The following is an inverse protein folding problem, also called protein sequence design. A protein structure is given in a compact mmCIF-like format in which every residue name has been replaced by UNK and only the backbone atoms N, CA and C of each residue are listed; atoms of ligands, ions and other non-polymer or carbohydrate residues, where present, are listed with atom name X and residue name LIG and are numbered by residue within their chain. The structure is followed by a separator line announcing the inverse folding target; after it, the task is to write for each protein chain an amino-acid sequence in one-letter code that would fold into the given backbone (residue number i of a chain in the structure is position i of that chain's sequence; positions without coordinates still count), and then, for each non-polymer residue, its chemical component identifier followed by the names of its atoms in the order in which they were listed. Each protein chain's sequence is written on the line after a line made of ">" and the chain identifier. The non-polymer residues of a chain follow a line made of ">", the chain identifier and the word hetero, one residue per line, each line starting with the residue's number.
data_IF_418877029006
#
_entry.id   IF_418877029006
#
_cell.length_a   1.000
_cell.length_b   1.000
_cell.length_c   1.000
_cell.angle_alpha   90.00
_cell.angle_beta   90.00
_cell.angle_gamma   90.00
#
_symmetry.space_group_name_H-M   'P 1'
#
loop_
_entity.id
_entity.type
_entity.pdbx_description
1 polymer ?
#
# COMPACT_ATOMS: atom_id res chain seq x y z
N UNK A 1 -9.74 -18.62 2.52
CA UNK A 1 -8.77 -17.37 2.17
C UNK A 1 -9.99 -16.10 1.63
N UNK A 2 -10.01 -15.36 2.14
CA UNK A 2 -11.16 -14.36 1.92
C UNK A 2 -10.65 -13.19 0.52
N UNK A 3 -11.17 -13.67 -0.37
CA UNK A 3 -11.86 -12.52 -1.32
C UNK A 3 -10.96 -11.15 -2.06
N UNK A 4 -9.81 -11.32 -1.78
CA UNK A 4 -8.66 -9.68 -2.61
C UNK A 4 -7.34 -10.45 -2.74
N UNK A 5 -6.67 -11.36 -2.64
CA UNK A 5 -5.19 -12.16 -2.97
C UNK A 5 -5.12 -13.34 -3.68
N UNK A 6 -6.64 -13.65 -4.07
CA UNK A 6 -6.72 -14.64 -5.09
C UNK A 6 -6.19 -14.06 -6.76
N UNK A 7 -5.22 -14.18 -7.46
CA UNK A 7 -5.16 -13.84 -8.90
C UNK A 7 -4.22 -12.20 -8.13
N UNK A 8 -3.61 -11.90 -7.05
CA UNK A 8 -2.73 -10.77 -7.18
C UNK A 8 -1.45 -11.26 -7.62
N UNK A 9 -0.87 -10.35 -8.75
CA UNK A 9 0.50 -10.64 -9.34
C UNK A 9 1.63 -9.84 -8.37
N UNK A 10 0.52 -8.50 -7.40
CA UNK A 10 1.73 -8.43 -6.47
C UNK A 10 3.04 -8.62 -5.94
N UNK A 11 2.89 -9.34 -5.72
CA UNK A 11 4.69 -10.37 -5.32
C UNK A 11 5.65 -10.82 -6.87
N UNK A 12 4.61 -10.69 -7.90
CA UNK A 12 5.09 -11.48 -9.01
C UNK A 12 6.34 -9.87 -9.25
N UNK A 13 5.71 -8.47 -9.37
CA UNK A 13 6.36 -7.37 -9.46
C UNK A 13 7.49 -6.91 -8.59
N UNK A 14 7.73 -7.24 -7.89
CA UNK A 14 8.61 -7.65 -6.36
C UNK A 14 10.26 -7.55 -7.71
N UNK A 15 10.96 -6.89 -7.72
CA UNK A 15 12.44 -6.88 -7.96
C UNK A 15 13.06 -8.29 -8.09
N UNK A 16 13.95 -8.69 -8.35
CA UNK A 16 14.61 -10.34 -8.41
C UNK A 16 15.72 -10.22 -7.40
N UNK A 17 15.67 -8.81 -6.71
CA UNK A 17 16.64 -8.64 -5.76
C UNK A 17 16.35 -8.43 -4.38
N UNK A 18 15.02 -8.31 -4.32
CA UNK A 18 14.53 -8.20 -3.19
C UNK A 18 15.00 -8.37 -1.68
N UNK A 19 14.77 -10.13 -1.84
CA UNK A 19 15.61 -10.90 -0.49
C UNK A 19 16.66 -10.30 -0.14
N UNK A 20 17.44 -10.63 -1.59
CA UNK A 20 18.80 -10.59 -1.20
C UNK A 20 19.32 -9.49 -1.33
N UNK A 21 19.05 -8.18 -1.58
CA UNK A 21 19.88 -7.06 -1.49
C UNK A 21 18.69 -5.72 -1.32
N UNK A 22 17.62 -5.58 -1.87
CA UNK A 22 16.43 -4.05 -1.79
C UNK A 22 15.99 -4.17 -0.53
N UNK A 23 15.76 -5.66 0.47
CA UNK A 23 15.46 -5.58 1.76
C UNK A 23 15.84 -5.54 2.72
N UNK A 24 17.77 -6.24 2.99
CA UNK A 24 18.35 -5.86 3.81
C UNK A 24 18.97 -4.52 3.82
N UNK A 25 19.14 -3.93 2.67
CA UNK A 25 19.30 -2.50 2.53
C UNK A 25 18.41 -1.36 2.74
N UNK A 26 17.56 -1.35 2.75
CA UNK A 26 16.28 -0.71 3.58
C UNK A 26 16.14 -0.84 5.23
N UNK A 27 16.45 -2.38 5.30
CA UNK A 27 16.56 -2.32 7.38
C UNK A 27 18.10 -1.07 7.56
N UNK A 28 19.02 -1.77 6.86
CA UNK A 28 20.59 -0.76 7.36
C UNK A 28 20.35 0.28 7.14
N UNK A 29 19.31 1.30 6.26
CA UNK A 29 19.39 2.96 6.61
C UNK A 29 18.51 2.71 7.47
N UNK A 30 17.85 2.48 8.52
CA UNK A 30 17.23 2.80 9.47
C UNK A 30 17.47 1.40 11.10
N UNK A 31 18.19 1.12 11.57
CA UNK A 31 18.63 0.19 12.21
C UNK A 31 17.82 -0.17 12.87
N UNK A 32 17.10 1.23 13.64
CA UNK A 32 16.64 1.46 15.00
C UNK A 32 15.07 1.38 14.74
N UNK A 33 14.86 0.53 13.55
CA UNK A 33 13.26 0.92 13.06
C UNK A 33 12.07 1.83 13.43
N UNK A 34 12.83 3.17 13.28
CA UNK A 34 12.04 4.04 13.52
C UNK A 34 10.91 4.40 12.62
N UNK A 35 9.45 4.59 12.95
CA UNK A 35 8.32 4.32 12.48
C UNK A 35 8.26 5.80 11.35
N UNK A 36 8.32 5.55 10.24
CA UNK A 36 8.17 7.06 9.14
C UNK A 36 7.13 7.76 9.38
N UNK A 37 5.95 7.29 10.03
CA UNK A 37 4.49 7.84 9.93
C UNK A 37 4.28 8.30 11.23
N UNK A 38 5.32 7.95 12.44
CA UNK A 38 4.85 8.81 13.48
C UNK A 38 6.44 8.87 14.37
N UNK A 39 7.37 8.81 14.15
CA UNK A 39 8.91 9.09 14.10
C UNK A 39 9.21 8.15 15.86
N UNK A 40 8.27 7.23 16.33
CA UNK A 40 8.81 6.47 17.11
C UNK A 40 8.89 5.11 16.71
N UNK A 41 10.16 4.62 17.52
CA UNK A 41 10.79 3.83 17.37
C UNK A 41 10.09 2.19 17.78
N UNK A 42 10.72 0.99 17.04
CA UNK A 42 9.98 -0.47 17.18
C UNK A 42 9.07 -0.30 16.04
N UNK A 43 9.30 -0.35 14.81
CA UNK A 43 8.70 -0.90 13.56
C UNK A 43 8.82 -2.10 13.11
N UNK A 44 7.85 -2.42 13.46
CA UNK A 44 8.17 -4.47 12.88
C UNK A 44 7.62 -4.93 11.33
N UNK A 45 6.97 -3.59 10.38
CA UNK A 45 7.15 -3.97 9.28
C UNK A 45 7.38 -2.57 8.59
N UNK A 46 8.10 -3.62 6.98
CA UNK A 46 9.02 -2.40 6.11
C UNK A 46 7.60 -2.00 4.89
N UNK A 47 7.44 -0.86 4.69
CA UNK A 47 6.08 -0.18 4.65
C UNK A 47 7.17 0.22 3.34
N UNK A 48 6.12 0.60 1.88
CA UNK A 48 6.25 1.12 1.16
C UNK A 48 5.71 2.84 1.46
N UNK A 49 6.59 3.99 1.47
CA UNK A 49 6.03 5.33 1.80
C UNK A 49 4.86 6.06 1.03
N UNK A 50 5.26 5.64 -0.34
CA UNK A 50 4.54 5.98 -1.01
C UNK A 50 3.98 4.42 -2.14
N UNK A 51 2.54 4.18 -1.98
CA UNK A 51 1.83 2.82 -2.50
C UNK A 51 2.04 2.78 -4.09
N UNK A 52 2.39 1.72 -4.42
CA UNK A 52 3.03 1.43 -5.97
C UNK A 52 3.70 0.11 -5.56
N UNK A 53 4.87 0.56 -6.76
CA UNK A 53 5.90 -0.74 -7.34
C UNK A 53 7.13 0.15 -7.71
N UNK A 54 7.27 1.25 -6.68
CA UNK A 54 8.18 1.92 -6.66
C UNK A 54 9.39 1.36 -4.84
N UNK A 55 9.89 0.39 -5.64
CA UNK A 55 10.95 -0.25 -4.38
C UNK A 55 12.53 0.23 -4.48
N UNK A 56 12.55 1.58 -4.52
CA UNK A 56 13.61 2.05 -4.48
C UNK A 56 13.97 2.73 -2.64
N UNK A 57 15.15 2.46 -2.51
CA UNK A 57 15.14 2.64 -1.35
C UNK A 57 14.75 3.76 -0.30
N UNK A 58 14.66 4.86 -1.11
CA UNK A 58 13.95 6.31 -0.63
C UNK A 58 12.78 5.87 -0.12
N UNK A 59 12.16 5.09 -0.92
CA UNK A 59 10.30 4.50 -0.58
C UNK A 59 10.30 4.02 0.49
N UNK A 60 11.19 2.86 1.14
CA UNK A 60 10.87 1.85 1.89
C UNK A 60 11.52 2.42 3.26
N UNK A 61 10.50 2.28 4.45
CA UNK A 61 10.97 2.29 5.61
C UNK A 61 10.35 1.62 6.59
N UNK A 62 10.42 1.98 7.89
CA UNK A 62 9.90 1.17 9.05
C UNK A 62 8.60 1.74 9.26
N UNK A 63 7.58 0.81 9.30
CA UNK A 63 6.23 1.19 10.22
C UNK A 63 5.69 -0.02 11.07
N UNK A 64 4.67 0.88 11.70
CA UNK A 64 4.70 -0.23 12.87
C UNK A 64 2.55 -0.61 12.46
N UNK A 65 2.53 -2.08 12.18
CA UNK A 65 1.66 -2.61 11.55
C UNK A 65 0.85 -3.48 12.84
N UNK A 66 1.93 -4.63 13.40
CA UNK A 66 1.15 -5.21 14.64
C UNK A 66 1.10 -4.55 16.12
N UNK A 67 2.09 -3.98 16.01
CA UNK A 67 2.68 -3.09 16.95
C UNK A 67 1.36 -1.94 16.89
N UNK A 68 0.84 -1.08 18.31
CA UNK A 68 0.87 0.24 18.90
C UNK A 68 1.64 1.31 18.30
N UNK A 69 1.49 2.38 17.13
CA UNK A 69 -0.63 2.57 17.14
C UNK A 69 -0.44 2.14 15.74
N UNK A 70 0.05 0.95 15.47
CA UNK A 70 -0.68 0.56 14.10
C UNK A 70 -0.81 1.16 12.88
N UNK A 71 0.40 2.27 12.79
CA UNK A 71 0.54 3.38 11.82
C UNK A 71 0.12 3.35 9.93
N UNK A 72 0.51 1.46 10.08
CA UNK A 72 0.57 0.91 8.61
C UNK A 72 -0.62 0.63 8.16
N UNK A 73 -1.61 0.23 9.19
CA UNK A 73 -3.25 -0.28 9.09
C UNK A 73 -3.52 1.16 8.69
N UNK A 74 -3.71 2.09 9.31
CA UNK A 74 -4.38 3.49 9.49
C UNK A 74 -3.79 3.93 8.09
N UNK A 75 -2.68 3.92 7.45
CA UNK A 75 -2.55 4.25 6.06
C UNK A 75 -2.88 3.75 4.96
N UNK A 76 -2.73 1.80 4.94
CA UNK A 76 -3.25 1.32 4.21
C UNK A 76 -5.26 1.59 3.55
N UNK A 77 -5.54 1.67 5.11
CA UNK A 77 -7.07 1.84 5.03
C UNK A 77 -7.60 3.13 4.40
N UNK A 78 -6.54 3.86 4.31
CA UNK A 78 -6.78 5.15 3.90
C UNK A 78 -6.47 5.47 2.12
N UNK A 79 -5.44 4.60 1.72
CA UNK A 79 -4.78 4.60 0.52
C UNK A 79 -5.89 3.68 -0.08
N UNK A 80 -6.63 2.37 0.34
CA UNK A 80 -7.67 1.97 0.06
C UNK A 80 -8.77 2.62 -0.34
N UNK A 81 -9.17 3.44 0.20
CA UNK A 81 -10.53 4.69 0.30
C UNK A 81 -9.95 5.57 -0.83
N UNK A 82 -9.07 5.89 -0.74
CA UNK A 82 -8.92 6.85 -1.75
C UNK A 82 -8.59 5.99 -3.07
N UNK A 83 -8.40 5.23 -3.63
CA UNK A 83 -8.27 4.27 -4.30
C UNK A 83 -9.54 3.95 -4.53
N UNK A 84 -10.54 3.66 -3.63
CA UNK A 84 -12.20 3.21 -4.09
C UNK A 84 -12.61 4.11 -4.95
N UNK A 85 -12.36 6.05 -4.27
CA UNK A 85 -13.11 6.90 -4.50
C UNK A 85 -12.90 7.66 -5.82
N UNK A 86 -11.57 7.10 -6.48
CA UNK A 86 -10.72 7.49 -7.33
C UNK A 86 -10.83 6.33 -8.60
N UNK A 87 -11.90 5.21 -8.29
CA UNK A 87 -12.75 4.27 -9.22
C UNK A 87 -13.53 3.77 -8.57
N UNK A 88 -14.81 4.41 -8.40
CA UNK A 88 -16.04 4.38 -7.80
C UNK A 88 -16.65 3.22 -8.07
N UNK A 89 -17.34 1.63 -8.08
CA UNK A 89 -18.05 0.42 -8.08
C UNK A 89 -19.08 1.59 -9.15
N UNK A 90 -19.26 0.85 -9.74
CA UNK A 90 -20.65 0.97 -10.49
C UNK A 90 -21.61 1.00 -9.71
N UNK A 91 -22.49 1.90 -9.47
CA UNK A 91 -23.74 2.45 -8.38
C UNK A 91 -24.86 1.30 -8.85
N UNK A 92 -25.15 0.90 -7.39
CA UNK A 92 -26.51 0.20 -7.28
C UNK A 92 -27.36 0.27 -8.58
N UNK A 93 -27.86 1.41 -8.80
CA UNK A 93 -28.83 1.67 -10.27
C UNK A 93 -28.10 2.19 -10.87
N UNK A 94 -28.60 1.80 -12.18
CA UNK A 94 -28.08 1.71 -13.71
C UNK A 94 -28.62 3.27 -13.77
N UNK A 95 -27.89 4.02 -14.36
CA UNK A 95 -27.40 5.66 -15.06
C UNK A 95 -29.09 5.77 -16.09
N UNK A 96 -29.85 6.79 -15.62
CA UNK A 96 -30.56 6.60 -16.81
C UNK A 96 -30.34 7.02 -18.23
N UNK A 97 -31.10 6.41 -18.86
CA UNK A 97 -30.85 6.10 -20.12
C UNK A 97 -30.91 7.46 -21.21
N UNK A 98 -30.00 7.67 -21.56
CA UNK A 98 -29.80 9.17 -22.63
C UNK A 98 -31.15 8.63 -24.20
N UNK A 99 -31.56 10.02 -24.16
CA UNK A 99 -33.03 10.31 -24.92
C UNK A 99 -32.04 9.96 -26.38
N UNK A 100 -32.28 9.26 -27.16
CA UNK A 100 -32.28 9.33 -28.38
C UNK A 100 -32.27 10.82 -29.73
N UNK A 101 -32.88 11.27 -29.02
CA UNK A 101 -32.73 12.92 -29.49
C UNK A 101 -31.77 14.21 -28.91
N UNK A 102 -31.04 13.69 -27.83
CA UNK A 102 -30.02 14.45 -26.94
C UNK A 102 -28.40 13.91 -27.89
N UNK A 103 -28.40 14.15 -28.80
CA UNK A 103 -26.87 14.57 -28.39
C UNK A 103 -26.18 15.93 -28.31
#
# INVERSE_FOLDING_TARGET
>A
MSGGWKGSTRRQRLPSNWESATRPAAHARNPEHICHLCGQPGGDYLDHKNPGDDHSLDNLDWAHDRVAPHCHRYKSSQEGNAAKAANPRPGRRRPPEQHPGLR
#
